data_IF_720096111339
#
_entry.id   IF_720096111339
#
_cell.length_a   1.000
_cell.length_b   1.000
_cell.length_c   1.000
_cell.angle_alpha   90.00
_cell.angle_beta   90.00
_cell.angle_gamma   90.00
#
_symmetry.space_group_name_H-M   'P 1'
#
loop_
_entity.id
_entity.type
_entity.pdbx_description
1 polymer ?
#
# COMPACT_ATOMS: atom_id res chain seq x y z
N UNK A 1 -24.82 -3.79 -11.34
CA UNK A 1 -25.58 -3.23 -10.36
C UNK A 1 -25.30 -1.73 -10.81
N UNK A 2 -25.84 -1.03 -12.18
CA UNK A 2 -25.78 0.10 -12.72
C UNK A 2 -25.92 1.09 -12.34
N UNK A 3 -24.74 1.09 -10.71
CA UNK A 3 -24.72 2.73 -10.46
C UNK A 3 -23.34 3.19 -10.83
N UNK A 4 -23.45 4.22 -11.29
CA UNK A 4 -22.03 4.95 -11.87
C UNK A 4 -21.02 4.79 -10.98
N UNK A 5 -19.74 4.43 -10.93
CA UNK A 5 -18.83 4.38 -9.96
C UNK A 5 -18.35 6.10 -10.11
N UNK A 6 -18.13 6.04 -8.71
CA UNK A 6 -17.64 7.28 -8.10
C UNK A 6 -16.14 7.39 -8.68
N UNK A 7 -15.83 9.08 -9.26
CA UNK A 7 -14.38 9.26 -9.78
C UNK A 7 -13.64 9.71 -8.31
N UNK A 8 -12.83 8.70 -8.20
CA UNK A 8 -12.31 8.78 -6.70
C UNK A 8 -10.62 9.44 -7.31
N UNK A 9 -10.36 10.52 -6.59
CA UNK A 9 -8.81 11.19 -6.63
C UNK A 9 -8.21 10.95 -5.51
N UNK A 10 -6.97 10.29 -5.59
CA UNK A 10 -6.08 10.68 -4.26
C UNK A 10 -5.53 11.56 -4.45
N UNK A 11 -5.06 12.61 -2.71
CA UNK A 11 -4.03 13.24 -2.86
C UNK A 11 -3.19 13.26 -1.83
N UNK A 12 -2.14 12.93 -2.34
CA UNK A 12 -0.66 12.59 -1.27
C UNK A 12 0.49 13.29 -1.65
N UNK A 13 0.15 14.53 -2.10
CA UNK A 13 1.29 15.98 -2.74
C UNK A 13 0.35 16.62 -2.05
N UNK A 14 1.47 17.50 -0.99
CA UNK A 14 1.33 19.05 -0.59
C UNK A 14 1.84 20.01 -1.75
N UNK A 15 2.27 19.84 -2.95
CA UNK A 15 2.19 20.51 -4.14
C UNK A 15 1.18 21.47 -4.18
N UNK A 16 1.53 22.81 -3.94
CA UNK A 16 0.11 23.55 -4.38
C UNK A 16 -0.47 23.49 -5.65
N UNK A 17 0.17 23.18 -6.53
CA UNK A 17 -0.16 23.25 -7.79
C UNK A 17 -1.21 22.17 -8.23
N UNK A 18 -0.73 20.91 -7.50
CA UNK A 18 -1.53 19.09 -7.20
C UNK A 18 -2.91 19.92 -6.51
N UNK A 19 -2.50 20.23 -5.08
CA UNK A 19 -3.64 20.70 -4.61
C UNK A 19 -4.56 21.37 -5.06
N UNK A 20 -4.95 22.56 -6.00
CA UNK A 20 -5.30 23.60 -6.64
C UNK A 20 -5.89 22.90 -7.43
N UNK A 21 -5.13 21.95 -8.80
CA UNK A 21 -5.74 20.66 -9.38
C UNK A 21 -6.92 20.12 -8.94
N UNK A 22 -6.45 19.09 -7.75
CA UNK A 22 -7.69 18.38 -7.03
C UNK A 22 -8.65 19.59 -6.86
N UNK A 23 -8.64 19.96 -6.08
CA UNK A 23 -9.67 21.14 -5.77
C UNK A 23 -10.47 21.55 -6.99
N UNK A 24 -9.96 22.07 -7.92
CA UNK A 24 -10.97 22.80 -9.15
C UNK A 24 -11.58 21.38 -9.90
N UNK A 25 -11.20 20.06 -9.71
CA UNK A 25 -12.01 18.80 -9.92
C UNK A 25 -12.88 18.01 -9.05
N UNK A 26 -12.71 19.05 -7.56
CA UNK A 26 -13.76 18.54 -7.13
C UNK A 26 -14.69 19.52 -6.02
N UNK A 27 -16.00 19.25 -7.13
CA UNK A 27 -17.26 20.42 -6.75
C UNK A 27 -17.53 20.31 -5.25
N UNK A 28 -17.82 21.37 -4.50
CA UNK A 28 -17.92 21.05 -2.97
C UNK A 28 -18.98 19.99 -2.77
N UNK A 29 -20.07 20.63 -3.19
CA UNK A 29 -21.53 19.88 -3.11
C UNK A 29 -21.47 18.94 -3.53
N UNK A 30 -20.96 18.16 -4.06
CA UNK A 30 -20.67 16.40 -4.68
C UNK A 30 -19.61 15.61 -4.39
N UNK A 31 -18.97 16.17 -3.29
CA UNK A 31 -17.32 15.78 -3.50
C UNK A 31 -17.77 15.36 -1.89
N UNK A 32 -17.22 13.90 -1.40
CA UNK A 32 -16.81 13.46 -0.12
C UNK A 32 -15.58 13.31 0.07
N UNK A 33 -14.66 13.66 0.87
CA UNK A 33 -13.69 14.13 1.00
C UNK A 33 -13.17 12.62 2.69
N UNK A 34 -12.01 11.73 1.94
CA UNK A 34 -11.69 10.26 2.87
C UNK A 34 -10.61 11.02 3.73
N UNK A 35 -10.85 11.59 4.20
CA UNK A 35 -9.35 11.73 5.65
C UNK A 35 -8.72 10.63 6.56
N UNK A 36 -7.74 10.16 5.87
CA UNK A 36 -7.18 8.75 6.00
C UNK A 36 -5.65 8.86 7.10
N UNK A 37 -5.77 8.65 7.75
CA UNK A 37 -4.24 8.97 8.70
C UNK A 37 -4.49 8.11 9.96
N UNK A 38 -3.49 6.86 10.35
CA UNK A 38 -3.78 6.14 11.02
C UNK A 38 -2.98 7.38 12.63
N UNK A 39 -1.98 7.60 12.40
CA UNK A 39 -1.60 8.45 13.83
C UNK A 39 -2.62 9.75 13.96
N UNK A 40 -2.79 10.48 12.64
CA UNK A 40 -3.40 11.34 12.74
C UNK A 40 -2.74 12.59 12.53
N UNK A 41 -1.16 12.61 13.15
CA UNK A 41 -0.21 13.17 13.33
C UNK A 41 1.11 13.78 11.99
N UNK A 42 0.40 13.11 10.70
CA UNK A 42 1.47 13.50 9.82
C UNK A 42 0.65 14.58 8.91
N UNK A 43 2.21 15.51 8.89
CA UNK A 43 1.81 16.72 8.86
C UNK A 43 0.65 17.19 7.21
N UNK A 44 1.36 16.71 6.40
CA UNK A 44 0.58 16.55 4.87
C UNK A 44 -0.93 16.35 5.33
N UNK A 45 -1.37 15.18 5.45
CA UNK A 45 -2.69 15.00 5.91
C UNK A 45 -3.94 16.14 6.61
N UNK A 46 -2.97 16.69 7.54
CA UNK A 46 -3.24 17.95 8.55
C UNK A 46 -3.81 18.93 7.99
N UNK A 47 -2.51 19.64 6.62
CA UNK A 47 -2.58 20.34 5.74
C UNK A 47 -3.75 20.25 4.60
N UNK A 48 -3.85 18.90 4.17
CA UNK A 48 -4.94 18.93 3.23
C UNK A 48 -6.34 19.10 3.71
N UNK A 49 -6.53 18.65 5.57
CA UNK A 49 -7.53 18.47 6.15
C UNK A 49 -8.11 19.85 6.24
N UNK A 50 -6.97 20.47 6.59
CA UNK A 50 -7.01 22.36 6.92
C UNK A 50 -7.34 23.00 6.17
N UNK A 51 -7.04 22.67 4.15
CA UNK A 51 -7.09 23.64 3.21
C UNK A 51 -8.40 23.10 2.67
N UNK A 52 -9.00 22.10 2.65
CA UNK A 52 -10.26 21.08 2.01
C UNK A 52 -11.04 21.59 3.01
N UNK A 53 -11.28 21.97 4.34
CA UNK A 53 -12.42 22.55 5.63
C UNK A 53 -12.54 23.46 5.41
N UNK A 54 -11.53 24.23 5.07
CA UNK A 54 -11.82 26.18 5.33
C UNK A 54 -12.42 26.23 3.77
N UNK A 55 -12.29 25.53 2.79
CA UNK A 55 -12.74 26.13 1.46
C UNK A 55 -14.61 25.34 1.65
N UNK A 56 -14.27 23.78 2.62
CA UNK A 56 -16.12 23.90 2.68
C UNK A 56 -16.66 24.29 3.11
N UNK A 57 -16.76 24.91 4.51
CA UNK A 57 -16.78 26.07 5.53
C UNK A 57 -17.56 26.98 4.59
N UNK A 58 -16.59 27.65 3.88
CA UNK A 58 -16.46 28.68 3.06
C UNK A 58 -17.75 29.00 1.93
N UNK A 59 -17.63 27.59 1.34
CA UNK A 59 -18.81 27.25 0.53
C UNK A 59 -20.27 26.78 0.91
N UNK A 60 -20.26 26.00 1.92
CA UNK A 60 -21.12 25.52 2.28
C UNK A 60 -22.20 25.70 3.64
N UNK A 61 -21.14 26.48 4.51
CA UNK A 61 -21.53 26.57 5.79
C UNK A 61 -20.76 25.85 7.02
N UNK A 62 -20.10 26.19 8.03
CA UNK A 62 -19.63 25.22 8.83
C UNK A 62 -20.91 24.08 9.24
N UNK A 63 -22.37 23.97 9.18
CA UNK A 63 -23.03 23.05 9.72
C UNK A 63 -23.29 22.20 8.81
N UNK A 64 -22.98 22.53 7.43
CA UNK A 64 -22.79 21.37 6.73
C UNK A 64 -21.66 20.68 6.08
N UNK A 65 -20.75 21.54 6.25
CA UNK A 65 -19.68 21.16 6.14
C UNK A 65 -18.57 19.70 6.34
N UNK A 66 -19.49 19.57 7.66
CA UNK A 66 -19.12 18.19 8.59
C UNK A 66 -19.90 16.61 7.63
N UNK A 67 -20.34 16.94 6.77
CA UNK A 67 -21.14 16.00 6.04
C UNK A 67 -20.98 15.51 4.66
N UNK A 68 -19.45 16.24 4.44
CA UNK A 68 -18.87 16.09 3.07
C UNK A 68 -17.53 15.39 3.94
N UNK A 69 -17.37 15.10 4.91
CA UNK A 69 -15.81 14.50 5.30
C UNK A 69 -16.08 13.11 6.24
N UNK A 70 -14.94 12.32 5.95
CA UNK A 70 -15.24 10.58 6.15
C UNK A 70 -13.72 10.71 7.05
N UNK A 71 -13.71 10.26 8.34
CA UNK A 71 -12.39 9.72 9.02
C UNK A 71 -12.01 8.04 8.81
N UNK A 72 -10.92 7.60 8.26
CA UNK A 72 -10.39 6.59 8.71
C UNK A 72 -8.84 6.61 9.50
N UNK A 73 -8.68 6.14 10.77
CA UNK A 73 -7.89 6.85 11.62
C UNK A 73 -8.01 5.66 13.04
N UNK A 74 -6.88 5.82 13.53
CA UNK A 74 -6.83 4.83 15.01
C UNK A 74 -7.53 6.04 16.03
N UNK A 75 -8.13 4.74 17.13
CA UNK A 75 -9.06 5.37 18.20
C UNK A 75 -7.59 6.07 18.91
N UNK A 76 -8.28 7.36 19.51
CA UNK A 76 -7.15 8.18 20.42
C UNK A 76 -6.97 9.25 19.49
N UNK A 77 -6.73 9.08 18.18
CA UNK A 77 -6.31 10.06 17.16
C UNK A 77 -6.47 11.57 17.08
N UNK A 78 -5.17 12.25 16.96
CA UNK A 78 -5.73 13.79 16.47
C UNK A 78 -7.19 14.08 15.73
N UNK A 79 -6.93 12.87 14.30
CA UNK A 79 -8.18 13.19 13.20
C UNK A 79 -9.47 12.67 13.96
N UNK A 80 -9.63 11.76 14.99
CA UNK A 80 -10.82 11.68 15.05
C UNK A 80 -11.39 12.62 16.08
N UNK A 81 -10.56 13.08 16.73
CA UNK A 81 -11.03 14.03 17.61
C UNK A 81 -11.07 15.12 16.65
N UNK A 82 -10.38 15.52 16.24
CA UNK A 82 -11.04 16.66 14.69
C UNK A 82 -12.27 16.04 14.14
N UNK A 83 -12.72 15.00 13.48
CA UNK A 83 -13.56 14.89 12.98
C UNK A 83 -14.86 14.59 13.81
N UNK A 84 -14.84 14.64 15.21
CA UNK A 84 -15.90 14.17 16.15
C UNK A 84 -16.27 15.76 16.66
N UNK A 85 -15.19 16.93 16.70
CA UNK A 85 -15.84 18.36 16.99
C UNK A 85 -16.49 18.65 15.74
N UNK A 86 -15.97 18.64 14.53
CA UNK A 86 -16.22 19.08 13.02
C UNK A 86 -17.47 18.22 12.49
N UNK A 87 -18.24 17.28 13.60
CA UNK A 87 -19.22 16.80 12.95
C UNK A 87 -19.22 15.95 11.52
N UNK A 88 -18.28 15.15 11.56
CA UNK A 88 -17.94 14.56 9.99
C UNK A 88 -18.94 13.76 10.03
N UNK A 89 -19.19 12.87 8.65
CA UNK A 89 -20.43 12.08 8.19
C UNK A 89 -20.16 10.88 8.95
N UNK A 90 -19.00 10.21 9.05
CA UNK A 90 -18.69 9.42 9.53
C UNK A 90 -16.61 9.66 10.16
N UNK A 91 -17.07 8.23 11.04
CA UNK A 91 -15.84 8.35 11.61
C UNK A 91 -15.45 6.43 11.89
N UNK A 92 -14.44 5.53 10.75
CA UNK A 92 -14.53 4.63 11.02
C UNK A 92 -12.63 4.28 11.86
N UNK A 93 -13.17 3.82 12.28
CA UNK A 93 -11.92 3.10 13.38
C UNK A 93 -11.13 2.35 13.20
N UNK A 94 -9.75 2.10 12.81
CA UNK A 94 -8.62 1.04 12.45
C UNK A 94 -8.47 0.48 13.73
N UNK A 95 -7.98 -0.52 13.73
CA UNK A 95 -7.32 -1.48 14.65
C UNK A 95 -5.64 -1.00 14.99
N UNK A 96 -5.34 -0.07 15.74
CA UNK A 96 -3.53 0.16 16.03
C UNK A 96 -2.75 -0.40 15.90
N UNK A 97 -3.16 -2.11 15.89
CA UNK A 97 -1.93 -2.81 15.69
C UNK A 97 -2.03 -2.96 14.68
N UNK A 98 -2.20 -2.86 13.61
CA UNK A 98 -1.72 -3.04 12.05
C UNK A 98 -0.97 -1.59 11.40
N UNK A 99 -0.07 -2.15 11.34
CA UNK A 99 0.87 -0.86 10.50
C UNK A 99 0.26 -0.41 9.53
N UNK A 100 0.57 1.18 8.70
CA UNK A 100 0.03 1.61 7.72
C UNK A 100 0.46 0.87 6.33
N UNK A 101 1.70 0.41 5.89
CA UNK A 101 1.82 -0.65 4.75
C UNK A 101 1.18 -1.49 4.93
N UNK A 102 0.48 -2.12 5.82
CA UNK A 102 -0.24 -3.68 6.31
C UNK A 102 -1.69 -3.54 6.35
N UNK A 103 -1.87 -2.17 5.79
CA UNK A 103 -3.09 -1.94 6.24
C UNK A 103 -4.24 -1.71 4.96
N UNK A 104 -3.88 -2.00 3.94
CA UNK A 104 -4.66 -2.69 2.33
C UNK A 104 -5.75 -3.38 2.50
N UNK A 105 -6.17 -4.53 3.85
CA UNK A 105 -7.05 -5.49 3.64
C UNK A 105 -7.57 -4.80 4.79
N UNK A 106 -7.76 -3.94 5.38
CA UNK A 106 -8.72 -2.94 6.76
C UNK A 106 -9.05 -1.91 6.25
N UNK A 107 -10.07 -1.27 6.53
CA UNK A 107 -10.89 0.04 6.55
C UNK A 107 -10.00 0.81 5.69
N UNK A 108 -8.88 1.39 5.75
CA UNK A 108 -8.02 2.29 5.09
C UNK A 108 -8.02 1.76 3.28
N UNK A 109 -7.92 0.29 2.91
CA UNK A 109 -8.32 0.06 1.54
C UNK A 109 -9.78 -0.27 0.77
N UNK A 110 -10.50 -0.98 2.20
CA UNK A 110 -11.69 -1.24 2.09
C UNK A 110 -12.70 -0.59 1.30
N UNK A 111 -12.78 0.93 2.48
CA UNK A 111 -13.53 2.27 2.23
C UNK A 111 -13.19 2.64 0.49
N UNK A 112 -12.28 3.17 0.29
CA UNK A 112 -12.58 3.50 -1.23
C UNK A 112 -12.76 2.49 -2.22
N UNK A 113 -12.13 0.94 -1.48
CA UNK A 113 -12.90 0.28 -2.77
C UNK A 113 -14.20 -0.15 -2.60
N UNK A 114 -15.12 -0.04 -1.95
CA UNK A 114 -16.54 -0.07 -1.67
C UNK A 114 -16.98 0.83 -2.54
N UNK A 115 -16.31 2.22 -2.48
CA UNK A 115 -17.16 3.10 -3.48
C UNK A 115 -16.68 3.41 -4.54
N UNK A 116 -15.70 2.50 -4.47
CA UNK A 116 -15.08 2.49 -6.04
C UNK A 116 -16.56 1.33 -6.73
N UNK A 117 -17.50 0.39 -6.00
CA UNK A 117 -18.06 -0.43 -6.44
C UNK A 117 -17.93 -2.47 -6.46
N UNK A 118 -16.15 -2.11 -5.58
CA UNK A 118 -15.60 -3.99 -5.65
C UNK A 118 -16.85 -4.39 -4.75
N UNK A 119 -16.84 -5.58 -5.28
CA UNK A 119 -17.57 -6.38 -4.52
C UNK A 119 -16.35 -7.36 -3.15
N UNK A 120 -16.57 -6.13 -2.10
CA UNK A 120 -15.97 -6.75 -1.00
C UNK A 120 -15.85 -7.64 -0.20
N UNK A 121 -16.95 -8.49 -0.36
CA UNK A 121 -17.40 -10.14 -0.25
C UNK A 121 -16.53 -10.89 -0.75
N UNK A 122 -16.31 -10.91 -2.15
CA UNK A 122 -15.26 -11.52 -3.15
C UNK A 122 -14.27 -11.28 -2.94
N UNK A 123 -13.84 -10.05 -2.58
CA UNK A 123 -12.48 -9.86 -2.63
C UNK A 123 -11.88 -10.37 -1.37
N UNK A 124 -12.62 -10.42 -0.22
CA UNK A 124 -11.89 -10.89 1.40
C UNK A 124 -11.93 -12.36 1.36
N UNK A 125 -13.25 -13.28 0.87
CA UNK A 125 -13.08 -14.16 0.32
C UNK A 125 -11.77 -14.79 -0.21
N UNK A 126 -11.25 -14.53 -1.53
CA UNK A 126 -10.10 -14.58 -2.03
C UNK A 126 -8.69 -14.62 -1.08
N UNK A 127 -8.97 -13.00 0.10
CA UNK A 127 -7.68 -13.05 1.09
C UNK A 127 -7.57 -14.42 2.13
N UNK A 128 -9.18 -14.63 2.48
CA UNK A 128 -9.61 -15.56 3.75
C UNK A 128 -9.05 -17.06 3.24
N UNK A 129 -9.36 -17.21 1.37
CA UNK A 129 -8.68 -18.33 0.99
C UNK A 129 -7.34 -18.52 1.28
N UNK A 130 -6.63 -17.68 0.80
CA UNK A 130 -4.91 -17.70 0.95
C UNK A 130 -4.59 -17.78 2.60
N UNK A 131 -5.28 -17.32 3.49
CA UNK A 131 -4.64 -17.35 5.17
C UNK A 131 -5.05 -18.72 5.21
N UNK A 132 -6.08 -19.70 5.20
CA UNK A 132 -6.20 -20.81 5.64
C UNK A 132 -5.38 -21.39 5.08
N UNK A 133 -4.56 -21.34 3.98
CA UNK A 133 -3.16 -22.37 3.65
C UNK A 133 -2.07 -21.81 3.79
N UNK A 134 -1.93 -20.71 4.38
CA UNK A 134 -1.32 -19.68 5.59
C UNK A 134 -0.62 -20.08 6.84
N UNK A 135 -1.65 -20.82 7.50
CA UNK A 135 -1.54 -20.98 9.18
C UNK A 135 -0.47 -22.05 9.36
N UNK A 136 -0.07 -21.77 10.42
CA UNK A 136 0.85 -22.46 10.88
C UNK A 136 0.89 -24.06 10.99
N UNK A 137 -0.45 -24.75 10.94
CA UNK A 137 -0.75 -26.31 11.04
C UNK A 137 -0.09 -26.40 9.52
N UNK A 138 -0.26 -25.44 8.14
CA UNK A 138 -0.05 -25.98 7.34
C UNK A 138 1.67 -26.22 7.14
N UNK A 139 2.20 -27.20 6.81
CA UNK A 139 3.64 -27.47 5.98
C UNK A 139 4.36 -26.01 5.65
N UNK A 140 5.45 -25.78 6.06
CA UNK A 140 6.49 -24.78 5.68
C UNK A 140 6.55 -24.74 4.12
N UNK A 141 6.58 -25.87 3.47
CA UNK A 141 6.49 -26.08 1.70
C UNK A 141 5.35 -25.69 1.24
N UNK A 142 4.24 -25.64 1.49
CA UNK A 142 2.79 -25.61 1.48
C UNK A 142 2.39 -24.28 1.91
N UNK A 143 3.10 -23.39 2.97
CA UNK A 143 2.60 -21.98 2.55
C UNK A 143 3.48 -20.85 1.91
N UNK A 144 2.07 -20.79 0.80
CA UNK A 144 2.59 -19.31 -0.10
C UNK A 144 3.70 -18.10 0.10
N UNK A 145 3.12 -17.66 1.59
CA UNK A 145 4.04 -16.46 1.97
C UNK A 145 5.14 -16.82 2.45
N UNK A 146 4.89 -18.02 3.79
CA UNK A 146 6.54 -18.46 3.93
C UNK A 146 7.60 -19.08 2.92
N UNK A 147 6.71 -19.64 1.68
CA UNK A 147 8.01 -20.06 0.80
C UNK A 147 8.31 -18.46 0.04
N UNK A 148 7.74 -18.04 -0.32
CA UNK A 148 8.17 -16.46 -0.76
C UNK A 148 8.97 -16.03 -0.02
N UNK A 149 8.02 -15.55 0.88
CA UNK A 149 9.05 -14.84 2.09
C UNK A 149 10.78 -15.16 2.65
N UNK A 150 10.99 -16.70 2.80
CA UNK A 150 11.84 -17.30 2.54
C UNK A 150 12.93 -17.13 1.60
N UNK A 151 12.52 -17.39 -0.13
CA UNK A 151 13.39 -16.86 -0.52
C UNK A 151 13.61 -15.46 -1.54
N UNK A 152 12.84 -14.66 -0.59
CA UNK A 152 13.16 -13.12 -0.57
C UNK A 152 14.58 -13.17 0.05
N UNK A 153 14.09 -13.12 1.68
CA UNK A 153 15.33 -13.36 2.78
C UNK A 153 16.33 -13.86 2.02
N UNK A 154 16.28 -14.87 1.56
CA UNK A 154 17.46 -15.92 1.20
C UNK A 154 18.00 -15.82 0.32
N UNK A 155 17.15 -15.46 -0.85
CA UNK A 155 18.20 -14.19 -2.03
C UNK A 155 18.78 -13.24 -1.97
N UNK A 156 18.47 -12.26 -0.90
CA UNK A 156 19.07 -11.14 -0.36
C UNK A 156 20.30 -10.98 0.04
N UNK A 157 20.15 -12.19 1.30
CA UNK A 157 21.23 -12.84 2.11
C UNK A 157 22.30 -13.43 1.25
N UNK A 158 22.02 -14.01 0.04
CA UNK A 158 23.17 -13.88 -0.91
C UNK A 158 23.22 -13.44 -1.85
N UNK A 159 22.98 -12.02 -1.60
CA UNK A 159 23.74 -11.24 -2.46
C UNK A 159 22.48 -10.31 -3.65
N UNK A 160 21.32 -11.17 -3.67
CA UNK A 160 20.24 -10.63 -4.59
C UNK A 160 19.28 -9.81 -3.72
N UNK A 161 19.76 -8.73 -3.20
CA UNK A 161 18.83 -7.83 -2.60
C UNK A 161 17.97 -6.95 -3.39
N UNK A 162 18.29 -6.75 -4.74
CA UNK A 162 16.84 -6.12 -5.74
C UNK A 162 15.81 -6.89 -6.21
N UNK A 163 14.56 -6.49 -5.64
CA UNK A 163 13.21 -7.52 -5.78
C UNK A 163 13.20 -6.64 -7.29
N UNK A 164 13.29 -7.28 -8.35
CA UNK A 164 12.68 -6.54 -9.52
C UNK A 164 11.22 -6.85 -9.62
N UNK A 165 10.16 -6.22 -9.63
CA UNK A 165 8.52 -6.52 -9.45
C UNK A 165 8.37 -6.58 -11.42
N UNK A 166 7.41 -7.50 -11.99
CA UNK A 166 7.00 -7.67 -12.88
C UNK A 166 5.70 -7.66 -12.91
N UNK A 167 5.02 -7.12 -13.78
CA UNK A 167 3.08 -7.07 -13.65
C UNK A 167 3.18 -7.23 -14.46
N UNK A 168 1.94 -8.07 -15.48
CA UNK A 168 1.13 -7.31 -16.47
C UNK A 168 0.76 -6.01 -16.50
N UNK A 169 0.29 -5.45 -17.37
CA UNK A 169 -0.42 -4.19 -17.63
C UNK A 169 -1.17 -3.78 -16.39
N UNK A 170 -2.41 -4.67 -16.26
CA UNK A 170 -3.60 -4.25 -15.24
C UNK A 170 -3.38 -4.49 -13.96
N UNK A 171 -2.11 -4.95 -13.36
CA UNK A 171 -1.62 -4.79 -12.16
C UNK A 171 -0.63 -4.20 -12.14
N UNK A 172 0.01 -3.06 -12.95
CA UNK A 172 1.28 -2.52 -12.41
C UNK A 172 0.92 -1.48 -11.40
N UNK A 173 -0.31 -1.38 -10.97
CA UNK A 173 -0.64 -0.19 -10.14
C UNK A 173 -0.40 -0.89 -8.23
N UNK A 174 0.04 -1.91 -8.57
CA UNK A 174 -0.14 -3.08 -7.43
C UNK A 174 1.29 -2.87 -6.93
N UNK A 175 2.58 -2.68 -7.93
CA UNK A 175 3.73 -2.56 -7.88
C UNK A 175 4.41 -1.92 -6.84
N UNK A 176 3.64 -0.25 -6.61
CA UNK A 176 4.44 0.85 -5.83
C UNK A 176 3.36 0.33 -4.50
N UNK A 177 2.26 -0.61 -4.06
CA UNK A 177 2.28 -0.66 -2.59
C UNK A 177 3.06 -1.77 -2.08
N UNK A 178 3.69 -2.52 -3.50
CA UNK A 178 5.20 -3.66 -2.88
C UNK A 178 6.39 -3.25 -2.75
N UNK A 179 6.51 -2.16 -3.37
CA UNK A 179 8.07 -1.52 -3.17
C UNK A 179 7.65 -0.78 -1.69
N UNK A 180 6.46 0.12 -1.35
CA UNK A 180 6.50 0.70 0.30
C UNK A 180 6.48 -0.20 1.02
N UNK A 181 6.21 -1.58 0.97
CA UNK A 181 5.50 -2.70 1.67
C UNK A 181 7.23 -3.42 2.07
N UNK A 182 7.74 -3.53 0.93
CA UNK A 182 9.45 -4.42 1.16
C UNK A 182 10.09 -3.53 1.58
N UNK A 183 10.01 -2.08 1.26
CA UNK A 183 11.55 -1.23 1.52
C UNK A 183 11.38 -0.73 3.01
N UNK A 184 10.24 -0.40 3.50
CA UNK A 184 10.14 0.02 4.84
C UNK A 184 10.34 -1.02 5.60
N UNK A 185 9.54 -1.90 5.26
CA UNK A 185 9.96 -3.55 6.20
C UNK A 185 11.47 -3.89 6.68
N UNK A 186 12.04 -3.94 4.94
CA UNK A 186 13.28 -4.84 5.27
C UNK A 186 14.63 -3.86 5.70
N UNK A 187 14.00 -2.48 5.51
CA UNK A 187 15.12 -0.99 5.27
C UNK A 187 15.65 -0.98 6.52
N UNK A 188 16.43 -1.72 7.46
CA UNK A 188 17.24 -1.56 8.62
C UNK A 188 18.56 -2.04 9.06
N UNK A 189 19.03 -1.59 9.46
CA UNK A 189 20.43 -1.83 9.99
C UNK A 189 21.40 -1.83 8.88
N UNK A 190 21.06 -1.18 7.86
CA UNK A 190 22.18 -1.48 6.93
C UNK A 190 21.48 -2.63 6.38
N UNK A 191 20.48 -3.77 6.19
CA UNK A 191 20.05 -4.30 5.58
C UNK A 191 19.08 -3.72 4.56
N UNK A 192 18.44 -5.25 4.21
CA UNK A 192 16.97 -4.76 3.30
C UNK A 192 16.92 -5.22 2.11
N UNK A 193 15.91 -5.12 1.44
CA UNK A 193 15.66 -5.79 -0.21
C UNK A 193 15.21 -4.30 -0.70
N UNK A 194 15.80 -3.86 -1.65
CA UNK A 194 14.98 -3.28 -2.63
C UNK A 194 14.27 -2.92 -3.94
N UNK A 195 13.06 -2.96 -3.39
CA UNK A 195 12.14 -3.26 -4.59
C UNK A 195 12.44 -2.24 -5.81
N UNK A 196 12.49 -2.63 -7.25
CA UNK A 196 12.23 -2.05 -7.85
C UNK A 196 11.07 -2.35 -8.70
N UNK A 197 10.56 -1.37 -9.24
CA UNK A 197 8.94 -1.16 -9.83
C UNK A 197 9.32 -0.62 -10.93
N UNK A 198 8.28 -0.36 -11.90
CA UNK A 198 7.83 -0.19 -13.42
C UNK A 198 9.58 -0.08 -13.67
N UNK A 199 10.08 -1.00 -13.79
CA UNK A 199 11.56 -0.74 -14.72
C UNK A 199 11.95 -1.40 -16.06
N UNK A 200 11.37 -0.10 -16.95
CA UNK A 200 11.77 -0.48 -18.23
C UNK A 200 12.83 -1.09 -18.64
N UNK A 201 13.01 -2.39 -19.35
CA UNK A 201 13.02 -2.79 -20.28
C UNK A 201 14.97 -3.14 -20.20
N UNK A 202 15.28 -4.06 -19.12
CA UNK A 202 16.82 -4.28 -18.95
C UNK A 202 16.72 -5.46 -20.01
N UNK A 203 17.70 -5.44 -21.15
CA UNK A 203 17.79 -6.90 -21.49
C UNK A 203 18.18 -7.99 -20.82
N UNK A 204 17.73 -9.30 -20.84
CA UNK A 204 18.40 -9.85 -19.60
C UNK A 204 19.97 -10.34 -19.69
N UNK A 205 20.92 -9.82 -20.90
CA UNK A 205 21.85 -10.29 -20.50
C UNK A 205 22.76 -9.23 -20.12
N UNK A 206 22.35 -7.50 -19.65
CA UNK A 206 22.72 -6.85 -18.91
C UNK A 206 22.01 -6.67 -17.63
N UNK A 207 21.54 -7.54 -17.21
CA UNK A 207 20.76 -7.50 -16.08
C UNK A 207 21.27 -7.49 -14.79
N UNK A 208 21.70 -6.73 -13.90
CA UNK A 208 22.63 -7.13 -12.58
C UNK A 208 22.58 -8.35 -11.92
N UNK A 209 23.46 -9.39 -11.60
CA UNK A 209 23.36 -10.49 -10.58
C UNK A 209 22.66 -10.31 -9.68
N UNK A 210 22.48 -9.21 -8.71
CA UNK A 210 22.12 -8.94 -7.47
C UNK A 210 20.57 -9.05 -7.77
N UNK A 211 19.98 -9.36 -8.58
CA UNK A 211 18.46 -9.20 -8.87
C UNK A 211 17.83 -10.58 -8.48
N UNK A 212 17.02 -10.80 -8.07
CA UNK A 212 15.77 -11.58 -8.24
C UNK A 212 14.82 -10.72 -8.79
N UNK A 213 13.82 -11.59 -9.50
CA UNK A 213 12.65 -11.15 -10.44
C UNK A 213 11.35 -11.43 -10.01
N UNK A 214 10.32 -11.32 -10.05
CA UNK A 214 9.32 -11.94 -9.22
C UNK A 214 8.20 -11.30 -10.35
N UNK A 215 7.51 -12.05 -10.99
CA UNK A 215 6.48 -11.82 -11.77
C UNK A 215 5.18 -12.14 -11.42
N UNK A 216 4.31 -10.82 -11.26
CA UNK A 216 2.98 -11.20 -11.30
C UNK A 216 1.98 -11.51 -12.35
N UNK A 217 1.78 -12.30 -13.03
CA UNK A 217 1.07 -13.58 -14.32
C UNK A 217 -0.51 -13.40 -14.01
N UNK A 218 -0.95 -12.28 -14.62
CA UNK A 218 -1.98 -12.49 -15.28
C UNK A 218 -2.86 -12.75 -16.37
N UNK A 219 -2.42 -12.02 -17.70
CA UNK A 219 -2.12 -12.85 -18.81
C UNK A 219 -0.87 -13.19 -19.62
N UNK A 220 -0.37 -13.17 -19.08
CA UNK A 220 1.43 -13.67 -19.37
C UNK A 220 1.46 -12.94 -20.27
N UNK A 221 2.01 -11.36 -20.72
CA UNK A 221 2.48 -10.82 -21.76
C UNK A 221 3.86 -10.74 -21.46
N UNK A 222 4.49 -10.97 -20.24
CA UNK A 222 6.11 -11.25 -19.97
C UNK A 222 6.40 -12.83 -20.00
N UNK A 223 5.62 -13.56 -20.31
CA UNK A 223 6.43 -14.93 -20.27
C UNK A 223 7.43 -15.21 -21.09
N UNK A 224 7.45 -14.61 -22.45
CA UNK A 224 8.92 -14.61 -23.62
C UNK A 224 9.99 -14.02 -22.42
N UNK A 225 9.62 -12.75 -21.50
CA UNK A 225 10.70 -12.02 -21.35
C UNK A 225 11.15 -12.33 -19.76
N UNK A 226 10.38 -13.54 -19.54
CA UNK A 226 10.59 -14.15 -17.92
C UNK A 226 11.15 -15.20 -18.14
N UNK A 227 10.94 -16.33 -19.29
CA UNK A 227 11.77 -17.10 -19.64
C UNK A 227 13.23 -16.41 -20.36
N UNK A 228 13.36 -15.59 -21.03
CA UNK A 228 14.73 -15.24 -21.50
C UNK A 228 15.85 -14.74 -20.12
N UNK A 229 14.90 -14.30 -19.04
CA UNK A 229 15.70 -14.00 -17.88
C UNK A 229 16.39 -15.21 -16.71
N UNK A 230 15.38 -16.47 -17.20
CA UNK A 230 15.62 -17.47 -16.63
C UNK A 230 16.99 -18.04 -17.24
N UNK A 231 16.68 -18.19 -18.63
CA UNK A 231 17.34 -19.03 -19.69
C UNK A 231 19.24 -17.99 -19.89
N UNK A 232 19.24 -16.97 -19.30
CA UNK A 232 20.44 -16.34 -18.70
C UNK A 232 20.59 -16.32 -17.48
N UNK A 233 20.54 -17.08 -16.21
CA UNK A 233 20.57 -17.51 -15.30
C UNK A 233 20.04 -16.49 -13.91
N UNK A 234 18.90 -15.85 -14.23
CA UNK A 234 18.74 -15.20 -13.66
C UNK A 234 17.17 -15.29 -13.02
N UNK A 235 17.58 -15.72 -11.49
CA UNK A 235 16.38 -16.34 -10.46
C UNK A 235 14.76 -15.61 -10.76
N UNK A 236 14.10 -16.13 -11.36
CA UNK A 236 12.70 -15.03 -12.04
C UNK A 236 11.59 -16.20 -11.12
N UNK A 237 10.59 -16.19 -10.52
CA UNK A 237 9.81 -16.54 -10.04
C UNK A 237 7.94 -16.42 -10.86
N UNK A 238 7.44 -17.19 -10.59
CA UNK A 238 6.03 -16.45 -11.62
C UNK A 238 4.95 -16.71 -10.40
N UNK A 239 4.13 -15.53 -10.36
CA UNK A 239 2.94 -15.74 -9.13
C UNK A 239 1.80 -15.61 -9.86
N UNK A 240 1.16 -16.87 -9.87
CA UNK A 240 0.09 -16.88 -11.31
C UNK A 240 -1.16 -16.13 -10.30
N UNK A 241 -1.87 -14.82 -10.86
CA UNK A 241 -3.05 -14.45 -10.71
C UNK A 241 -4.30 -14.80 -11.54
N UNK A 242 -4.97 -15.20 -10.92
CA UNK A 242 -6.59 -15.82 -11.81
C UNK A 242 -7.24 -14.54 -12.43
N UNK A 243 -7.72 -13.67 -11.47
CA UNK A 243 -8.20 -12.43 -11.88
C UNK A 243 -7.81 -11.12 -10.92
N UNK A 244 -8.21 -10.23 -11.45
CA UNK A 244 -7.73 -8.95 -10.48
C UNK A 244 -8.56 -9.30 -8.81
N UNK A 245 -9.67 -9.44 -8.96
CA UNK A 245 -10.13 -10.24 -7.20
C UNK A 245 -9.07 -11.02 -6.25
N UNK A 246 -8.23 -11.76 -6.68
CA UNK A 246 -7.35 -12.35 -6.53
C UNK A 246 -6.34 -11.53 -5.79
N UNK A 247 -5.97 -9.97 -6.36
CA UNK A 247 -5.23 -9.20 -5.75
C UNK A 247 -5.56 -9.07 -3.91
N UNK A 248 -6.39 -9.25 -3.91
CA UNK A 248 -6.50 -9.20 -2.24
C UNK A 248 -5.77 -10.71 -1.87
N UNK A 249 -5.82 -11.76 -2.20
CA UNK A 249 -5.06 -12.81 -1.58
C UNK A 249 -3.33 -12.66 -2.00
N UNK A 250 -3.21 -12.21 -3.09
CA UNK A 250 -1.93 -11.34 -3.11
C UNK A 250 -1.31 -10.45 -2.24
N UNK A 251 -2.17 -9.49 -1.47
CA UNK A 251 -1.79 -8.52 -0.85
C UNK A 251 -1.47 -9.27 0.84
N UNK A 252 -2.54 -10.21 0.75
CA UNK A 252 -2.02 -11.35 1.76
C UNK A 252 -0.69 -12.17 2.20
N UNK A 253 -0.59 -12.69 1.18
CA UNK A 253 0.67 -13.21 0.54
C UNK A 253 1.87 -12.26 0.56
N UNK A 254 2.12 -11.22 0.04
CA UNK A 254 3.11 -10.57 0.41
C UNK A 254 3.11 -9.51 1.62
N UNK A 255 2.32 -9.35 2.25
CA UNK A 255 2.54 -9.11 3.74
C UNK A 255 2.74 -10.18 4.92
N UNK A 256 2.67 -11.26 4.36
CA UNK A 256 2.83 -12.80 5.38
C UNK A 256 4.82 -12.97 4.65
N UNK A 257 4.89 -12.42 3.58
CA UNK A 257 5.87 -13.21 3.01
C UNK A 257 7.13 -11.78 3.47
N UNK A 258 6.55 -10.32 3.72
CA UNK A 258 7.62 -9.27 3.80
C UNK A 258 8.14 -9.84 5.30
N UNK A 259 7.04 -10.33 6.68
CA UNK A 259 7.19 -10.61 7.38
C UNK A 259 8.46 -12.06 7.80
N UNK A 260 8.42 -12.55 6.97
CA UNK A 260 9.39 -13.80 7.01
C UNK A 260 10.52 -13.68 6.49
N UNK A 261 10.39 -12.70 5.58
CA UNK A 261 12.05 -12.34 4.40
C UNK A 261 12.60 -11.39 5.65
N UNK A 262 12.14 -10.76 6.48
CA UNK A 262 12.33 -9.49 7.55
C UNK A 262 13.16 -10.11 8.56
N UNK A 263 12.26 -11.47 9.03
CA UNK A 263 12.74 -12.34 10.33
C UNK A 263 14.09 -13.13 9.98
N UNK A 264 13.94 -13.87 8.32
CA UNK A 264 15.80 -14.29 7.55
C UNK A 264 16.66 -13.42 7.58
N UNK A 265 16.41 -11.96 7.27
CA UNK A 265 17.43 -10.57 7.87
C UNK A 265 17.75 -10.72 8.69
N UNK A 266 16.89 -10.60 10.38
CA UNK A 266 17.32 -10.74 11.24
C UNK A 266 16.48 -8.93 11.52
N UNK A 267 15.84 -8.62 10.74
CA UNK A 267 14.80 -7.12 10.88
C UNK A 267 13.28 -7.42 11.65
N UNK A 268 13.30 -6.22 11.95
CA UNK A 268 11.69 -5.98 12.25
C UNK A 268 10.96 -5.76 12.08
N UNK A 269 10.03 -6.15 10.52
CA UNK A 269 9.36 -6.15 9.35
C UNK A 269 7.95 -4.87 10.56
N UNK A 270 7.92 -4.37 11.79
CA UNK A 270 6.45 -4.01 11.93
C UNK A 270 6.93 -2.54 12.39
N UNK A 271 8.12 -2.66 12.91
CA UNK A 271 8.88 -0.95 13.07
C UNK A 271 9.56 -0.07 12.16
N UNK A 272 9.34 1.29 12.23
CA UNK A 272 9.99 1.72 11.37
C UNK A 272 10.81 3.12 11.88
N UNK A 273 12.33 2.58 12.52
CA UNK A 273 12.93 4.01 13.52
C UNK A 273 13.29 5.22 12.45
N UNK A 274 13.68 4.76 11.04
CA UNK A 274 14.44 5.98 10.51
C UNK A 274 13.23 7.03 10.27
N UNK A 275 12.28 6.38 9.59
CA UNK A 275 10.79 7.62 9.77
C UNK A 275 10.39 8.44 10.91
N UNK A 276 10.61 7.38 11.74
CA UNK A 276 10.07 8.32 13.05
C UNK A 276 11.32 9.38 13.49
N UNK A 277 12.52 8.94 13.30
CA UNK A 277 13.62 9.93 13.19
C UNK A 277 13.02 11.17 12.25
N UNK A 278 13.10 10.77 11.29
CA UNK A 278 12.94 11.78 10.14
C UNK A 278 11.81 12.44 10.73
N UNK A 279 10.83 12.36 11.22
CA UNK A 279 9.70 12.75 11.44
C UNK A 279 10.06 14.02 12.50
N UNK A 280 10.82 13.61 13.98
CA UNK A 280 11.33 14.42 14.68
C UNK A 280 12.20 15.40 14.13
N UNK A 281 13.35 15.15 13.27
CA UNK A 281 13.93 16.41 12.64
C UNK A 281 12.89 17.53 12.04
N UNK A 282 12.28 16.85 11.38
CA UNK A 282 11.34 18.28 10.44
C UNK A 282 10.25 18.56 11.67
N UNK A 283 9.83 17.96 12.42
CA UNK A 283 9.23 18.72 13.71
C UNK A 283 10.37 19.84 14.15
N UNK A 284 11.27 19.67 14.29
CA UNK A 284 12.51 20.53 15.20
C UNK A 284 12.77 21.76 14.39
N UNK A 285 12.83 21.47 12.99
CA UNK A 285 12.57 22.37 11.59
C UNK A 285 11.59 23.33 11.48
N UNK A 286 10.54 22.81 11.70
CA UNK A 286 9.04 23.49 11.49
C UNK A 286 9.16 24.25 12.84
N UNK A 287 9.70 24.05 13.70
CA UNK A 287 9.65 24.57 15.01
C UNK A 287 10.62 25.96 15.32
N UNK A 288 11.66 25.94 14.22
CA UNK A 288 12.97 27.02 14.58
C UNK A 288 12.77 28.26 13.46
#
# INVERSE_FOLDING_TARGET
>A
NGRPALDLAILDSTDPAQVRSAARRAPMAKTLYIVASKSGSTSETQAHLAYFWNRTVRGLGKTKAGNHFVAITDSGSIVEKQARERRFRDVILADPNVGGRYSALIAFGMLPAALLGLDLKLWLERAAGLMKVSLPSVPAARNPGLVLGAILGEAALAGRDKLTLLTDEELTAFGAWQEQLVAESSGKNGKGIVPVDVETQLPPRNSPRDRLFVYMRLTGSLDAQVKKLQAAGHPALVLPVGDVYDLSAEIYRWEVATAIACAVLGVNAFNQPDVQDNKKRTQQKIAA
#
